data_IF_208477274196
#
_entry.id   IF_208477274196
#
_cell.length_a   1.000
_cell.length_b   1.000
_cell.length_c   1.000
_cell.angle_alpha   90.00
_cell.angle_beta   90.00
_cell.angle_gamma   90.00
#
_symmetry.space_group_name_H-M   'P 1'
#
loop_
_entity.id
_entity.type
_entity.pdbx_description
1 polymer ?
#
# COMPACT_ATOMS: atom_id res chain seq x y z
N UNK A 1 16.35 -6.19 -5.73
CA UNK A 1 15.10 -5.67 -5.51
C UNK A 1 14.39 -5.24 -4.27
N UNK A 2 14.11 -5.26 -3.24
CA UNK A 2 13.64 -4.83 -1.96
C UNK A 2 14.16 -3.16 -1.73
N UNK A 3 15.45 -3.11 -1.53
CA UNK A 3 15.37 -1.08 -2.03
C UNK A 3 15.30 -0.72 -3.13
N UNK A 4 15.25 -1.27 -3.97
CA UNK A 4 14.57 -0.55 -5.12
C UNK A 4 12.95 -0.07 -5.11
N UNK A 5 12.61 -1.28 -4.08
CA UNK A 5 11.10 -1.22 -3.80
C UNK A 5 11.02 -0.08 -2.90
N UNK A 6 11.55 -0.25 -1.92
CA UNK A 6 11.54 1.40 -0.86
C UNK A 6 11.71 2.47 -1.71
N UNK A 7 12.58 2.35 -2.28
CA UNK A 7 13.11 3.62 -3.04
C UNK A 7 11.68 4.17 -3.77
N UNK A 8 11.09 3.27 -4.76
CA UNK A 8 10.64 3.82 -5.38
C UNK A 8 8.78 4.39 -4.64
N UNK A 9 8.54 3.30 -3.82
CA UNK A 9 7.68 4.17 -2.37
C UNK A 9 8.20 5.51 -2.02
N UNK A 10 9.16 5.66 -1.79
CA UNK A 10 9.85 7.17 -1.20
C UNK A 10 10.08 7.61 -2.44
N UNK A 11 9.67 7.83 -3.62
CA UNK A 11 10.29 8.68 -4.77
C UNK A 11 8.44 8.82 -4.67
N UNK A 12 7.57 8.43 -4.61
CA UNK A 12 6.03 8.22 -5.05
C UNK A 12 5.27 9.80 -4.65
N UNK A 13 6.05 10.52 -3.75
CA UNK A 13 5.81 11.91 -3.11
C UNK A 13 6.68 12.95 -3.75
N UNK A 14 7.51 12.50 -4.22
CA UNK A 14 8.82 13.29 -5.08
C UNK A 14 8.56 13.73 -6.50
N UNK A 15 8.22 12.25 -6.84
CA UNK A 15 8.26 11.93 -8.63
C UNK A 15 7.95 11.04 -9.17
N UNK A 16 6.28 11.12 -9.49
CA UNK A 16 5.43 9.60 -9.79
C UNK A 16 6.29 9.42 -10.85
N UNK A 17 6.66 9.99 -11.97
CA UNK A 17 7.05 9.21 -13.31
C UNK A 17 8.89 8.10 -12.71
N UNK A 18 9.48 8.73 -12.16
CA UNK A 18 10.97 8.25 -10.97
C UNK A 18 10.53 7.01 -10.44
N UNK A 19 9.16 7.06 -9.60
CA UNK A 19 9.02 6.15 -8.92
C UNK A 19 7.80 4.73 -9.36
N UNK A 20 7.31 5.32 -10.84
CA UNK A 20 6.91 3.91 -11.65
C UNK A 20 7.64 3.14 -12.57
N UNK A 21 9.19 3.91 -13.06
CA UNK A 21 9.89 3.75 -13.47
C UNK A 21 10.72 2.64 -12.65
N UNK A 22 10.55 2.69 -11.49
CA UNK A 22 11.82 1.95 -10.32
C UNK A 22 10.45 1.16 -9.77
N UNK A 23 9.39 1.23 -9.57
CA UNK A 23 8.64 0.31 -9.68
C UNK A 23 9.00 -0.83 -10.60
N UNK A 24 8.31 -0.34 -12.41
CA UNK A 24 8.60 -1.29 -13.47
C UNK A 24 10.09 -2.10 -13.11
N UNK A 25 11.09 -1.61 -12.63
CA UNK A 25 12.81 -2.26 -12.68
C UNK A 25 12.18 -3.25 -11.63
N UNK A 26 11.63 -2.96 -10.61
CA UNK A 26 11.01 -3.81 -9.42
C UNK A 26 10.58 -5.18 -9.83
N UNK A 27 9.42 -4.61 -10.20
CA UNK A 27 8.58 -5.93 -11.30
C UNK A 27 9.10 -6.90 -12.12
N UNK A 28 10.49 -6.15 -13.39
CA UNK A 28 11.24 -7.12 -13.69
C UNK A 28 12.00 -8.06 -12.91
N UNK A 29 12.39 -7.62 -12.02
CA UNK A 29 13.75 -7.97 -11.12
C UNK A 29 12.45 -9.44 -10.04
N UNK A 30 11.74 -8.95 -9.72
CA UNK A 30 10.76 -10.01 -9.08
C UNK A 30 10.15 -11.00 -10.02
N UNK A 31 10.00 -10.69 -10.95
CA UNK A 31 8.97 -11.64 -11.82
C UNK A 31 10.96 -12.77 -12.40
N UNK A 32 12.24 -12.01 -12.30
CA UNK A 32 13.42 -12.97 -12.23
C UNK A 32 13.55 -13.82 -11.33
N UNK A 33 13.21 -13.45 -9.95
CA UNK A 33 13.40 -13.89 -8.83
C UNK A 33 12.40 -15.08 -8.50
N UNK A 34 11.60 -14.85 -9.67
CA UNK A 34 10.40 -16.11 -8.77
C UNK A 34 9.41 -15.66 -8.15
N UNK A 35 9.76 -14.07 -7.33
CA UNK A 35 8.75 -13.71 -6.13
C UNK A 35 7.14 -13.18 -6.90
N UNK A 36 7.16 -12.69 -8.28
CA UNK A 36 6.03 -12.39 -8.84
C UNK A 36 5.86 -13.36 -10.40
N UNK A 37 4.64 -14.10 -10.50
CA UNK A 37 4.43 -15.15 -11.31
C UNK A 37 3.80 -13.87 -12.50
N UNK A 38 3.22 -15.12 -13.62
CA UNK A 38 2.39 -14.31 -14.66
C UNK A 38 1.48 -13.67 -14.36
N UNK A 39 0.44 -14.69 -13.38
CA UNK A 39 -0.74 -14.27 -12.94
C UNK A 39 -0.86 -13.10 -12.34
N UNK A 40 0.13 -12.60 -11.46
CA UNK A 40 0.47 -11.29 -10.85
C UNK A 40 0.44 -10.31 -11.71
N UNK A 41 1.02 -10.23 -13.03
CA UNK A 41 1.48 -9.19 -13.61
C UNK A 41 0.19 -9.13 -14.81
N UNK A 42 0.13 -10.39 -14.96
CA UNK A 42 -1.35 -10.33 -15.83
C UNK A 42 -2.75 -9.15 -14.54
N UNK A 43 -2.88 -9.38 -13.92
CA UNK A 43 -3.86 -8.95 -12.59
C UNK A 43 -3.67 -7.43 -12.81
N UNK A 44 -1.93 -7.12 -12.23
CA UNK A 44 -0.86 -5.74 -13.08
C UNK A 44 -1.83 -4.64 -13.65
N UNK A 45 -0.97 -5.29 -15.19
CA UNK A 45 -1.94 -5.21 -16.19
C UNK A 45 -3.29 -5.14 -16.31
N UNK A 46 -4.16 -6.14 -16.13
CA UNK A 46 -5.97 -5.56 -16.13
C UNK A 46 -6.25 -4.62 -14.77
N UNK A 47 -5.47 -4.43 -14.09
CA UNK A 47 -5.55 -3.10 -12.82
C UNK A 47 -5.59 -1.94 -13.43
N UNK A 48 -4.09 -1.75 -14.79
CA UNK A 48 -3.74 -0.49 -15.07
C UNK A 48 -4.54 -0.11 -16.46
N UNK A 49 -5.11 -1.14 -17.07
CA UNK A 49 -6.26 -1.57 -18.24
C UNK A 49 -7.90 -0.55 -18.21
N UNK A 50 -7.59 -1.58 -16.67
CA UNK A 50 -9.03 -1.31 -16.39
C UNK A 50 -9.25 0.17 -15.59
N UNK A 51 -8.12 0.71 -14.76
CA UNK A 51 -7.78 2.36 -14.40
C UNK A 51 -8.02 3.07 -15.91
N UNK A 52 -7.50 2.70 -17.03
CA UNK A 52 -7.87 3.80 -18.20
C UNK A 52 -8.95 3.88 -19.02
N UNK A 53 -9.97 2.67 -18.88
CA UNK A 53 -11.17 2.43 -19.21
C UNK A 53 -12.04 3.10 -18.69
N UNK A 54 -11.85 3.17 -16.68
CA UNK A 54 -12.46 4.06 -15.99
C UNK A 54 -12.27 5.66 -15.60
N UNK A 55 -11.19 6.24 -16.35
CA UNK A 55 -10.91 7.81 -16.29
C UNK A 55 -12.09 7.96 -17.38
N UNK A 56 -11.87 7.24 -19.08
CA UNK A 56 -12.54 7.79 -19.52
C UNK A 56 -14.03 7.44 -19.18
N UNK A 57 -14.59 6.69 -18.49
CA UNK A 57 -15.73 6.74 -17.89
C UNK A 57 -16.36 7.62 -17.03
N UNK A 58 -15.32 7.91 -16.12
CA UNK A 58 -15.17 9.02 -15.62
C UNK A 58 -15.78 10.45 -15.86
N UNK A 59 -15.01 10.73 -17.18
CA UNK A 59 -15.10 11.83 -18.01
C UNK A 59 -16.32 12.24 -18.85
N UNK A 60 -17.06 10.36 -19.11
CA UNK A 60 -18.31 11.32 -19.50
C UNK A 60 -19.54 11.08 -18.35
N UNK A 61 -19.61 10.60 -17.26
CA UNK A 61 -20.96 10.88 -16.36
C UNK A 61 -19.95 10.32 -14.78
N UNK A 62 -20.41 11.38 -13.78
CA UNK A 62 -19.98 11.07 -12.60
C UNK A 62 -20.62 10.10 -11.67
N UNK A 63 -22.17 9.69 -12.26
CA UNK A 63 -22.72 8.77 -11.74
C UNK A 63 -21.38 7.19 -11.80
N UNK A 64 -20.57 7.07 -12.22
CA UNK A 64 -19.94 5.76 -12.50
C UNK A 64 -18.54 5.65 -11.41
N UNK A 65 -18.66 7.53 -11.29
CA UNK A 65 -17.52 7.18 -10.21
C UNK A 65 -17.23 6.74 -8.72
N UNK A 66 -18.43 6.21 -7.94
CA UNK A 66 -18.23 5.91 -6.99
C UNK A 66 -18.00 4.43 -7.24
N UNK A 67 -18.55 3.81 -8.25
CA UNK A 67 -18.84 2.33 -8.45
C UNK A 67 -17.29 1.87 -9.38
N UNK A 68 -16.61 2.64 -9.70
CA UNK A 68 -14.65 2.75 -10.14
C UNK A 68 -14.14 2.47 -8.59
N UNK A 69 -14.41 3.83 -7.65
CA UNK A 69 -14.04 3.83 -6.30
C UNK A 69 -13.99 2.63 -5.78
N UNK A 70 -15.35 1.81 -5.64
CA UNK A 70 -15.57 0.98 -4.55
C UNK A 70 -14.61 -0.45 -5.21
N UNK A 71 -14.66 -0.54 -6.64
CA UNK A 71 -14.18 -1.48 -6.79
C UNK A 71 -12.37 -1.48 -6.87
N UNK A 72 -12.07 -0.39 -7.16
CA UNK A 72 -10.32 0.06 -6.60
C UNK A 72 -10.41 -0.16 -5.33
N UNK A 73 -11.06 0.17 -3.82
CA UNK A 73 -11.14 -0.17 -2.94
C UNK A 73 -10.88 -1.61 -2.31
N UNK A 74 -11.94 -2.63 -3.22
CA UNK A 74 -12.10 -3.79 -3.14
C UNK A 74 -10.49 -4.81 -3.65
N UNK A 75 -10.01 -3.73 -5.00
CA UNK A 75 -8.51 -4.30 -5.28
C UNK A 75 -7.41 -4.52 -4.61
N UNK A 76 -7.58 -3.41 -3.31
CA UNK A 76 -7.14 -2.63 -2.55
C UNK A 76 -6.51 -3.69 -1.18
N UNK A 77 -8.16 -3.98 -1.45
CA UNK A 77 -8.13 -4.91 0.06
C UNK A 77 -7.46 -6.33 -0.07
N UNK A 78 -8.15 -6.84 -1.78
CA UNK A 78 -7.52 -8.14 -2.06
C UNK A 78 -5.97 -7.90 -2.51
N UNK A 79 -5.35 -7.37 -2.66
CA UNK A 79 -3.57 -7.10 -2.31
C UNK A 79 -3.54 -7.29 -0.91
N UNK A 80 -4.42 -6.54 -0.03
CA UNK A 80 -3.34 -6.65 1.21
C UNK A 80 -3.75 -7.81 1.47
N UNK A 81 -4.75 -8.35 1.62
CA UNK A 81 -5.29 -9.90 2.40
C UNK A 81 -4.54 -11.18 1.54
N UNK A 82 -3.57 -10.81 0.11
CA UNK A 82 -3.11 -11.60 -0.29
C UNK A 82 -3.95 -12.80 -1.00
N UNK A 83 -5.33 -12.26 -1.71
CA UNK A 83 -6.01 -13.14 -2.58
C UNK A 83 -5.65 -13.37 -3.74
N UNK A 84 -5.13 -12.43 -3.95
CA UNK A 84 -4.23 -12.62 -5.85
C UNK A 84 -3.29 -13.24 -5.81
N UNK A 85 -3.78 -14.31 -6.67
CA UNK A 85 -2.17 -14.65 -7.03
C UNK A 85 -1.28 -14.21 -7.81
N UNK A 86 0.25 -15.63 -7.76
CA UNK A 86 0.81 -14.87 -8.18
C UNK A 86 2.32 -13.98 -7.65
N UNK A 87 1.77 -13.62 -6.27
CA UNK A 87 2.80 -13.04 -5.40
C UNK A 87 3.93 -13.83 -4.74
N UNK A 88 4.68 -14.40 -4.72
CA UNK A 88 5.52 -15.33 -3.72
C UNK A 88 6.23 -14.36 -2.44
N UNK A 89 5.99 -13.90 -1.68
CA UNK A 89 6.60 -12.79 -0.47
C UNK A 89 7.64 -14.10 0.16
N UNK A 90 8.60 -13.47 0.16
CA UNK A 90 9.70 -14.12 1.28
C UNK A 90 9.64 -13.97 2.85
N UNK A 91 9.90 -14.98 3.03
CA UNK A 91 10.09 -14.76 4.71
C UNK A 91 11.40 -14.55 5.05
N UNK A 92 11.37 -13.13 5.76
CA UNK A 92 12.93 -12.71 5.98
C UNK A 92 12.84 -13.13 7.90
N UNK A 93 12.15 -13.33 8.28
CA UNK A 93 12.01 -13.51 9.85
C UNK A 93 11.28 -14.63 9.97
N UNK A 94 11.75 -15.48 10.69
CA UNK A 94 11.61 -16.71 10.72
C UNK A 94 11.05 -16.85 12.23
N UNK A 95 9.88 -17.07 12.98
CA UNK A 95 10.18 -17.45 14.47
C UNK A 95 11.17 -16.87 15.40
N UNK A 96 10.98 -15.27 14.91
CA UNK A 96 12.46 -15.02 16.09
C UNK A 96 12.17 -14.52 16.93
N UNK A 97 12.42 -15.04 18.05
CA UNK A 97 12.51 -14.49 19.43
C UNK A 97 13.59 -13.31 19.87
N UNK A 98 13.08 -12.15 19.82
CA UNK A 98 14.03 -10.84 20.71
C UNK A 98 14.03 -10.93 21.77
N UNK A 99 13.19 -11.27 22.37
CA UNK A 99 13.01 -11.03 23.94
C UNK A 99 12.60 -12.30 24.69
N UNK A 100 13.21 -12.70 26.25
CA UNK A 100 12.59 -13.62 26.97
C UNK A 100 10.94 -13.45 27.40
N UNK A 101 10.03 -12.62 27.01
CA UNK A 101 8.77 -12.72 26.81
C UNK A 101 8.07 -12.40 25.77
N UNK A 102 9.07 -12.57 24.76
CA UNK A 102 8.56 -12.45 23.61
C UNK A 102 7.94 -13.66 22.83
N UNK A 103 6.63 -13.47 22.16
CA UNK A 103 5.99 -14.54 21.46
C UNK A 103 6.93 -14.71 20.34
N UNK A 104 6.88 -16.07 19.21
CA UNK A 104 8.01 -15.99 18.15
C UNK A 104 7.23 -15.33 16.80
N UNK A 105 8.13 -14.38 16.49
CA UNK A 105 8.03 -12.97 15.32
C UNK A 105 8.60 -13.59 14.20
N UNK A 106 7.12 -13.76 13.29
CA UNK A 106 7.63 -13.98 11.58
C UNK A 106 7.21 -12.42 10.86
N UNK A 107 8.40 -12.43 9.81
CA UNK A 107 8.10 -10.91 8.67
C UNK A 107 7.97 -11.27 7.69
N UNK A 108 7.60 -11.15 6.62
CA UNK A 108 7.23 -10.86 5.37
C UNK A 108 7.46 -9.85 4.52
N UNK A 109 8.30 -9.61 3.32
CA UNK A 109 8.53 -9.04 2.46
C UNK A 109 7.12 -9.13 1.21
N UNK A 110 6.80 -8.12 1.40
CA UNK A 110 5.19 -7.98 0.73
C UNK A 110 5.30 -7.14 0.13
N UNK A 111 5.16 -7.67 -1.37
CA UNK A 111 5.51 -6.87 -2.87
C UNK A 111 3.90 -6.58 -2.92
N UNK A 112 2.95 -7.58 -3.00
CA UNK A 112 1.69 -6.88 -2.99
C UNK A 112 0.81 -5.55 -2.39
N UNK A 113 1.25 -5.76 -1.01
CA UNK A 113 0.95 -4.34 -0.19
C UNK A 113 2.08 -3.51 -0.60
N UNK A 114 3.11 -3.30 -0.91
CA UNK A 114 3.93 -2.20 -1.20
C UNK A 114 3.67 -1.63 -2.69
N UNK A 115 2.58 -2.58 -3.67
CA UNK A 115 2.06 -1.94 -5.01
C UNK A 115 0.98 -0.99 -4.30
N UNK A 116 -0.13 -1.15 -2.99
CA UNK A 116 -1.14 -0.32 -3.30
C UNK A 116 -1.04 0.63 -3.50
N UNK A 117 -0.22 1.71 -2.35
CA UNK A 117 0.28 3.43 -2.66
C UNK A 117 -0.19 3.39 -4.50
N UNK A 118 0.42 2.65 -5.03
CA UNK A 118 0.74 2.95 -6.34
C UNK A 118 -0.31 2.88 -7.12
N UNK A 119 -1.13 2.18 -7.02
CA UNK A 119 -2.34 1.97 -7.73
C UNK A 119 -3.42 2.73 -7.20
N UNK A 120 -3.56 2.99 -5.96
CA UNK A 120 -4.31 3.88 -5.30
C UNK A 120 -4.60 5.07 -5.78
N UNK A 121 -3.35 5.99 -6.02
CA UNK A 121 -3.06 7.02 -6.38
C UNK A 121 -2.99 7.32 -7.69
N UNK A 122 -2.98 5.95 -8.24
CA UNK A 122 -3.15 6.02 -9.69
C UNK A 122 -4.60 6.19 -10.16
N UNK A 123 -5.29 5.39 -9.43
CA UNK A 123 -6.78 5.36 -9.62
C UNK A 123 -7.42 5.75 -8.93
N UNK A 124 -7.35 6.93 -7.89
CA UNK A 124 -7.59 7.39 -7.08
C UNK A 124 -6.81 8.20 -6.31
N UNK A 125 -6.74 9.44 -7.28
CA UNK A 125 -5.63 10.69 -7.23
C UNK A 125 -6.52 11.47 -5.71
N UNK A 126 -7.61 11.44 -5.72
CA UNK A 126 -8.88 12.24 -5.10
C UNK A 126 -8.55 11.96 -3.53
N UNK A 127 -7.93 10.68 -3.25
CA UNK A 127 -7.77 9.94 -1.69
C UNK A 127 -6.74 10.62 -1.24
N UNK A 128 -5.50 11.08 -1.76
CA UNK A 128 -4.84 11.83 -1.01
C UNK A 128 -4.82 13.23 -1.15
N UNK A 129 -5.85 13.98 -1.52
CA UNK A 129 -6.41 15.25 -1.64
C UNK A 129 -7.41 15.74 -1.10
N UNK A 130 -6.90 15.70 0.20
CA UNK A 130 -8.44 16.27 1.35
C UNK A 130 -8.37 17.56 1.74
N UNK A 131 -8.89 18.38 1.42
CA UNK A 131 -9.88 19.44 1.96
C UNK A 131 -9.42 19.34 3.40
N UNK A 132 -8.92 20.00 4.53
CA UNK A 132 -9.18 19.75 5.91
C UNK A 132 -10.39 20.36 6.21
N UNK A 133 -11.25 19.41 7.00
CA UNK A 133 -12.96 19.84 7.30
C UNK A 133 -12.10 20.77 8.25
N UNK A 134 -11.57 20.70 9.33
CA UNK A 134 -10.92 21.60 11.00
C UNK A 134 -9.36 21.49 10.24
N UNK A 135 -8.71 23.02 11.17
CA UNK A 135 -7.27 23.20 11.04
C UNK A 135 -7.65 23.18 12.35
N UNK A 136 -6.63 21.58 13.36
CA UNK A 136 -6.67 21.82 14.58
C UNK A 136 -5.58 23.17 15.09
N UNK A 137 -5.52 23.86 16.15
CA UNK A 137 -4.67 24.53 16.72
C UNK A 137 -3.61 24.24 17.40
N UNK A 138 -2.37 24.90 17.36
CA UNK A 138 -1.45 24.00 18.19
C UNK A 138 -1.55 23.58 19.27
N UNK A 139 -2.88 23.66 20.31
CA UNK A 139 -2.70 22.75 21.60
C UNK A 139 -3.73 21.33 20.79
N UNK A 140 -4.59 21.54 19.94
CA UNK A 140 -4.90 20.33 18.87
C UNK A 140 -3.98 19.18 18.65
N UNK A 141 -2.73 19.78 18.06
CA UNK A 141 -1.52 18.95 17.57
C UNK A 141 -0.92 18.40 18.76
N UNK A 142 -0.70 19.34 19.77
CA UNK A 142 -0.33 19.00 21.02
C UNK A 142 -0.50 17.72 21.88
N UNK A 143 -2.01 17.59 21.60
CA UNK A 143 -3.30 16.39 21.96
C UNK A 143 -2.71 15.53 21.32
N UNK A 144 -3.13 15.63 19.72
CA UNK A 144 -2.76 14.37 18.79
C UNK A 144 -1.45 13.80 18.89
N UNK A 145 -0.08 14.36 18.96
CA UNK A 145 1.35 13.81 19.23
C UNK A 145 1.03 13.44 21.01
N UNK A 146 0.31 13.48 21.84
CA UNK A 146 0.51 13.34 22.94
C UNK A 146 -0.62 11.90 23.19
N UNK A 147 -1.40 11.76 22.51
CA UNK A 147 -2.25 10.61 22.32
C UNK A 147 -1.92 9.08 21.46
N UNK A 148 -0.76 9.11 21.00
CA UNK A 148 0.15 8.36 20.43
C UNK A 148 0.99 7.71 21.54
N UNK A 149 1.81 8.28 22.42
CA UNK A 149 1.99 7.19 23.52
C UNK A 149 1.61 6.89 24.84
N UNK A 150 0.15 8.00 24.58
CA UNK A 150 -0.68 7.56 25.98
C UNK A 150 -1.40 6.11 25.24
N UNK A 151 -1.79 6.10 24.38
CA UNK A 151 -2.54 4.73 23.91
C UNK A 151 -1.45 3.72 24.20
N UNK A 152 -0.09 4.38 23.75
CA UNK A 152 1.00 2.92 23.52
C UNK A 152 1.21 2.66 25.51
N UNK A 153 1.05 3.31 25.76
CA UNK A 153 0.72 3.32 27.39
C UNK A 153 -0.09 2.47 27.90
N UNK A 154 -1.15 2.87 27.66
CA UNK A 154 -2.54 2.29 27.87
C UNK A 154 -2.38 0.58 27.03
N UNK A 155 -1.90 0.47 26.22
CA UNK A 155 -1.41 -0.65 25.45
C UNK A 155 -0.91 -1.78 26.19
N UNK A 156 0.20 -1.35 26.65
CA UNK A 156 1.01 -2.12 27.90
C UNK A 156 1.02 -2.18 29.25
N UNK A 157 -0.21 -1.03 30.02
CA UNK A 157 -0.59 -1.58 30.70
C UNK A 157 -1.87 -2.75 31.20
N UNK A 158 -2.76 -2.31 29.96
CA UNK A 158 -3.67 -3.80 29.42
C UNK A 158 -3.33 -5.03 29.14
N UNK A 159 -2.14 -5.32 28.28
CA UNK A 159 -1.62 -6.04 27.92
C UNK A 159 -0.32 -7.23 28.35
N UNK A 160 -0.41 -6.35 29.68
CA UNK A 160 0.57 -7.09 30.64
C UNK A 160 1.10 -8.54 29.95
#
# INVERSE_FOLDING_TARGET
MWYLLATSLAALSLNKSLAYLMLGLTAFLGWKQSILDAPALLVIALIVIGWSVVEWLRNKNNKYTYLVEGLCVVIAVALVLHAIPGFHNPKVLDAVVVGPQSIPFSMYFNMDKAVVPFFLITCMPTLFVAKPLYKPGKVGWGILVLAIPALLLLAVALAG
#
